data_IF_473431955044
#
_entry.id   IF_473431955044
#
_cell.length_a   1.000
_cell.length_b   1.000
_cell.length_c   1.000
_cell.angle_alpha   90.00
_cell.angle_beta   90.00
_cell.angle_gamma   90.00
#
_symmetry.space_group_name_H-M   'P 1'
#
loop_
_entity.id
_entity.type
_entity.pdbx_description
1 polymer ?
#
# COMPACT_ATOMS: atom_id res chain seq x y z
N UNK A 1 3.81 4.36 11.90
CA UNK A 1 4.37 3.39 11.91
C UNK A 1 5.16 3.21 10.91
N UNK A 2 6.32 2.26 10.69
CA UNK A 2 7.44 1.77 10.35
C UNK A 2 8.37 2.70 10.43
N UNK A 3 8.32 4.50 10.88
CA UNK A 3 9.29 5.14 10.99
C UNK A 3 9.29 5.91 12.38
N UNK A 4 7.81 5.28 13.28
CA UNK A 4 7.56 5.59 14.56
C UNK A 4 7.27 7.00 14.76
N UNK A 5 7.38 7.95 13.25
CA UNK A 5 7.07 9.14 13.40
C UNK A 5 5.68 9.48 13.18
N UNK A 6 4.54 8.81 13.59
CA UNK A 6 3.04 8.99 13.21
C UNK A 6 2.51 10.12 13.96
N UNK A 7 1.59 10.81 13.74
CA UNK A 7 0.80 11.47 14.51
C UNK A 7 -0.65 10.83 14.63
N UNK A 8 -1.58 11.91 15.00
CA UNK A 8 -2.94 11.35 15.53
C UNK A 8 -3.88 11.10 14.59
N UNK A 9 -3.51 12.04 13.64
CA UNK A 9 -4.39 12.10 12.24
C UNK A 9 -3.35 11.08 11.02
N UNK A 10 -3.17 10.25 11.00
CA UNK A 10 -1.35 9.85 10.38
C UNK A 10 -2.47 8.40 9.76
N UNK A 11 -2.80 8.03 8.47
CA UNK A 11 -2.87 6.96 7.94
C UNK A 11 -2.28 5.95 8.07
N UNK A 12 -2.71 4.57 7.85
CA UNK A 12 -1.32 3.65 7.56
C UNK A 12 -1.68 3.12 6.08
N UNK A 13 -0.73 3.25 5.44
CA UNK A 13 -0.14 2.41 4.32
C UNK A 13 0.15 1.37 4.15
N UNK A 14 -0.45 0.60 3.37
CA UNK A 14 0.22 -0.94 2.89
C UNK A 14 0.78 -1.10 1.27
N UNK A 15 1.65 -1.69 0.95
CA UNK A 15 1.76 -2.23 -0.23
C UNK A 15 1.67 -3.66 -0.30
N UNK A 16 0.15 -3.82 -1.27
CA UNK A 16 0.02 -5.19 -1.08
C UNK A 16 0.80 -5.23 -2.67
N UNK A 17 1.77 -6.61 -2.54
CA UNK A 17 2.18 -6.73 -4.50
C UNK A 17 2.04 -7.70 -4.45
N UNK A 18 1.35 -8.05 -5.78
CA UNK A 18 0.83 -9.55 -6.24
C UNK A 18 0.74 -9.68 -7.90
N UNK A 19 0.74 -10.56 -8.58
CA UNK A 19 1.02 -10.56 -10.12
C UNK A 19 -0.58 -10.62 -10.36
N UNK A 20 -1.45 -10.48 -9.85
CA UNK A 20 -3.10 -10.24 -10.20
C UNK A 20 -3.01 -8.99 -10.66
N UNK A 21 -2.28 -7.68 -9.90
CA UNK A 21 -2.39 -6.41 -10.26
C UNK A 21 -2.08 -5.91 -11.86
N UNK A 22 -3.08 -6.63 -12.68
CA UNK A 22 -2.27 -6.24 -14.45
C UNK A 22 -3.27 -5.13 -14.69
N UNK A 23 -3.92 -4.42 -13.52
CA UNK A 23 -5.03 -3.41 -14.36
C UNK A 23 -5.25 -2.67 -13.23
N UNK A 24 -5.55 -1.58 -12.95
CA UNK A 24 -6.68 -0.48 -12.28
C UNK A 24 -7.69 -1.05 -11.89
N UNK A 25 -8.17 -1.70 -12.96
CA UNK A 25 -10.26 -2.47 -12.35
C UNK A 25 -9.82 -3.60 -11.00
N UNK A 26 -8.79 -4.19 -11.76
CA UNK A 26 -8.26 -5.58 -10.63
C UNK A 26 -7.96 -5.26 -9.56
N UNK A 27 -7.06 -4.40 -9.23
CA UNK A 27 -6.22 -3.45 -8.22
C UNK A 27 -7.72 -3.29 -7.15
N UNK A 28 -8.32 -2.12 -7.41
CA UNK A 28 -9.60 -1.40 -7.23
C UNK A 28 -10.59 -2.69 -6.60
N UNK A 29 -10.79 -3.07 -7.01
CA UNK A 29 -11.74 -4.00 -6.70
C UNK A 29 -11.36 -4.88 -5.78
N UNK A 30 -9.81 -5.24 -5.91
CA UNK A 30 -9.44 -6.14 -4.94
C UNK A 30 -9.12 -5.92 -3.68
N UNK A 31 -8.80 -4.09 -3.15
CA UNK A 31 -8.32 -3.42 -2.29
C UNK A 31 -9.53 -2.69 -1.62
N UNK A 32 -10.75 -2.47 -2.71
CA UNK A 32 -11.47 -1.57 -2.06
C UNK A 32 -12.67 -2.74 -1.20
N UNK A 33 -12.47 -4.24 -1.80
CA UNK A 33 -13.98 -4.88 -1.01
C UNK A 33 -13.16 -5.27 0.59
N UNK A 34 -12.38 -5.29 1.12
CA UNK A 34 -12.16 -5.29 2.49
C UNK A 34 -12.04 -3.68 3.43
N UNK A 35 -12.21 -2.60 2.50
CA UNK A 35 -12.00 -1.15 2.87
C UNK A 35 -13.59 -0.89 3.37
N UNK A 36 -13.90 -1.55 4.50
CA UNK A 36 -15.29 -1.02 5.63
C UNK A 36 -15.01 0.23 6.64
N UNK A 37 -16.20 0.59 6.89
CA UNK A 37 -15.75 1.85 7.96
C UNK A 37 -15.18 1.64 8.60
N UNK A 38 -14.72 0.47 9.03
CA UNK A 38 -13.69 0.08 10.06
C UNK A 38 -12.36 0.35 9.74
N UNK A 39 -11.89 0.39 8.72
CA UNK A 39 -10.93 0.72 8.01
C UNK A 39 -10.26 1.51 7.31
N UNK A 40 -10.83 2.98 7.83
CA UNK A 40 -11.18 4.32 6.74
C UNK A 40 -9.28 4.61 7.26
N UNK A 41 -8.70 4.80 8.03
CA UNK A 41 -6.99 5.07 8.40
C UNK A 41 -6.23 4.32 7.91
N UNK A 42 -6.66 2.98 7.11
CA UNK A 42 -6.23 1.83 6.16
C UNK A 42 -5.57 2.44 4.63
N UNK A 43 -5.05 2.61 4.02
CA UNK A 43 -4.46 3.29 2.68
C UNK A 43 -3.54 1.95 2.29
N UNK A 44 -4.88 1.54 1.24
CA UNK A 44 -3.96 0.24 0.03
C UNK A 44 -3.11 0.41 -0.91
N UNK A 45 -1.71 0.23 -1.38
CA UNK A 45 -1.75 0.59 -2.62
C UNK A 45 -1.20 -0.75 -2.97
N UNK A 46 -1.66 -1.26 -3.74
CA UNK A 46 -1.42 -2.43 -4.94
C UNK A 46 -0.65 -2.74 -6.12
N UNK A 47 0.64 -3.18 -6.25
CA UNK A 47 1.65 -3.17 -6.90
C UNK A 47 1.56 -4.82 -7.73
N UNK A 48 2.24 -4.52 -8.57
CA UNK A 48 2.58 -5.63 -9.60
C UNK A 48 4.13 -5.84 -9.33
N UNK A 49 4.75 -6.53 -9.13
CA UNK A 49 5.74 -7.49 -8.79
C UNK A 49 6.81 -6.13 -9.25
N UNK A 50 6.61 -6.28 -10.61
CA UNK A 50 7.18 -5.11 -12.14
C UNK A 50 7.26 -4.17 -11.69
N UNK A 51 6.30 -3.61 -11.23
CA UNK A 51 6.16 -2.36 -10.98
C UNK A 51 6.82 -1.74 -9.77
N UNK A 52 6.76 -2.40 -8.63
CA UNK A 52 7.41 -2.48 -7.31
C UNK A 52 8.69 -1.55 -6.91
N UNK A 53 9.06 -0.78 -7.73
CA UNK A 53 10.54 -0.16 -8.04
C UNK A 53 10.62 1.25 -7.61
N UNK A 54 11.44 2.30 -6.74
CA UNK A 54 11.42 3.66 -6.48
C UNK A 54 11.13 4.45 -7.18
N UNK A 55 12.03 4.11 -8.99
CA UNK A 55 11.29 5.19 -10.14
C UNK A 55 9.71 4.90 -10.12
N UNK A 56 8.88 4.31 -10.21
CA UNK A 56 7.58 4.46 -10.25
C UNK A 56 6.34 4.85 -9.43
N UNK A 57 6.93 4.97 -8.02
CA UNK A 57 6.11 5.85 -7.33
C UNK A 57 7.03 5.92 -5.90
N UNK A 58 6.19 7.67 -5.53
CA UNK A 58 7.22 7.86 -4.19
C UNK A 58 6.59 7.20 -3.30
N UNK A 59 5.59 6.69 -3.21
CA UNK A 59 4.67 5.58 -2.20
C UNK A 59 5.74 4.29 -1.98
N UNK A 60 5.78 3.61 -3.25
CA UNK A 60 6.88 2.87 -3.25
C UNK A 60 8.30 3.45 -2.74
N UNK A 61 9.05 4.00 -3.05
CA UNK A 61 10.66 4.44 -2.68
C UNK A 61 10.19 4.69 -1.10
N UNK A 62 9.08 5.57 -0.21
CA UNK A 62 9.09 5.19 1.34
C UNK A 62 8.98 4.28 1.50
N UNK A 63 8.14 3.11 1.07
CA UNK A 63 8.17 1.82 1.85
C UNK A 63 9.34 1.06 1.38
N UNK A 64 9.77 1.50 0.62
CA UNK A 64 11.38 0.18 0.21
C UNK A 64 12.64 0.86 1.45
N UNK A 65 12.33 2.14 1.50
CA UNK A 65 13.35 2.54 2.71
C UNK A 65 12.83 2.81 3.66
N UNK A 66 11.70 2.28 4.39
CA UNK A 66 11.36 3.05 5.89
C UNK A 66 10.17 1.51 6.02
N UNK A 67 9.57 0.99 5.32
CA UNK A 67 8.60 -0.20 5.57
C UNK A 67 9.24 -1.64 6.27
N UNK A 68 8.02 -2.15 7.23
CA UNK A 68 7.92 -3.32 7.67
C UNK A 68 7.07 -4.27 6.81
N UNK A 69 7.98 -5.40 6.34
CA UNK A 69 7.65 -6.52 5.54
C UNK A 69 6.92 -7.44 6.61
N UNK A 70 5.62 -7.66 6.42
CA UNK A 70 4.78 -8.38 6.90
C UNK A 70 4.40 -9.54 6.15
N UNK A 71 4.00 -10.84 7.17
CA UNK A 71 4.10 -12.46 6.05
C UNK A 71 2.35 -12.89 6.53
#
# INVERSE_FOLDING_TARGET
WATGKQHKWSDIDIAVVSPKFTDWFNKTRLLARPIGSDFADVEPHGFHPKDFKPEESAVVEEILKHGVRIM
#
